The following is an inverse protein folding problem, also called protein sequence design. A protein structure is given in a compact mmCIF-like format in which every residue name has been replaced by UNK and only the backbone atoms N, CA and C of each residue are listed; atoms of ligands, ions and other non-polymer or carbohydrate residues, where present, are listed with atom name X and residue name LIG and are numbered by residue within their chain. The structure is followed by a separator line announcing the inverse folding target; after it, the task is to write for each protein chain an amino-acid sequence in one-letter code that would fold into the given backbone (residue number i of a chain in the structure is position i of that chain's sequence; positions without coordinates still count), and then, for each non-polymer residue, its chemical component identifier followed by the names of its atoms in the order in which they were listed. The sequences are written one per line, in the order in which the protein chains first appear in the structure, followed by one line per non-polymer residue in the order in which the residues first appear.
data_IF_904594450018
#
_entry.id   IF_904594450018
#
_cell.length_a   1.000
_cell.length_b   1.000
_cell.length_c   1.000
_cell.angle_alpha   90.00
_cell.angle_beta   90.00
_cell.angle_gamma   90.00
#
_symmetry.space_group_name_H-M   'P 1'
#
loop_
_entity.id
_entity.type
_entity.pdbx_description
1 polymer ?
#
# COMPACT_ATOMS: atom_id res chain seq x y z
N UNK A 1 -25.58 26.35 36.41
CA UNK A 1 -26.22 25.44 35.76
C UNK A 1 -26.67 25.49 34.64
N UNK A 2 -26.08 25.12 33.60
CA UNK A 2 -26.71 25.01 32.39
C UNK A 2 -27.43 24.29 31.82
N UNK A 3 -28.95 23.94 31.93
CA UNK A 3 -29.66 22.73 31.64
C UNK A 3 -29.91 23.01 29.89
N UNK A 4 -29.42 22.24 29.25
CA UNK A 4 -29.94 22.28 27.73
C UNK A 4 -30.99 21.25 27.23
N UNK A 5 -31.87 21.31 27.34
CA UNK A 5 -32.92 20.51 26.28
C UNK A 5 -33.13 20.54 25.32
N UNK A 6 -33.10 19.59 24.46
CA UNK A 6 -32.67 19.32 22.91
C UNK A 6 -34.34 19.45 22.78
N UNK A 7 -34.54 20.65 21.49
CA UNK A 7 -35.37 20.75 21.06
C UNK A 7 -36.14 19.37 19.68
N UNK A 8 -36.67 18.88 19.62
CA UNK A 8 -37.15 17.13 18.92
C UNK A 8 -37.48 18.29 17.42
N UNK A 9 -36.95 17.93 16.55
CA UNK A 9 -36.60 18.05 15.04
C UNK A 9 -37.86 16.56 13.74
N UNK A 10 -39.01 17.33 13.83
CA UNK A 10 -39.43 16.16 13.25
C UNK A 10 -39.25 16.24 11.58
N UNK A 11 -39.11 14.85 11.15
CA UNK A 11 -38.39 14.89 9.70
C UNK A 11 -39.67 14.70 9.17
N UNK A 12 -39.86 15.63 8.44
CA UNK A 12 -40.93 15.29 7.51
C UNK A 12 -40.28 14.58 5.56
N UNK A 13 -41.13 13.56 5.35
CA UNK A 13 -40.59 12.63 4.65
C UNK A 13 -40.07 13.45 3.17
N UNK A 14 -39.43 13.54 2.54
CA UNK A 14 -38.22 13.81 1.57
C UNK A 14 -37.86 12.60 0.92
N UNK A 15 -38.57 11.78 0.29
CA UNK A 15 -37.64 10.66 -0.19
C UNK A 15 -37.31 11.25 -1.85
N UNK A 16 -36.07 10.99 -1.86
CA UNK A 16 -35.54 10.85 -3.09
C UNK A 16 -35.35 9.73 -3.76
N UNK A 17 -35.42 9.42 -5.18
CA UNK A 17 -35.71 8.38 -5.39
C UNK A 17 -34.39 7.35 -5.78
N UNK A 18 -34.74 5.98 -5.31
CA UNK A 18 -34.23 5.01 -5.69
C UNK A 18 -32.86 5.06 -6.98
N UNK A 19 -31.55 4.66 -6.38
CA UNK A 19 -30.32 4.15 -6.98
C UNK A 19 -29.04 3.98 -6.22
N UNK A 20 -29.60 2.77 -5.99
CA UNK A 20 -28.67 1.46 -5.22
C UNK A 20 -27.02 1.62 -5.02
N UNK A 21 -27.03 2.17 -3.42
CA UNK A 21 -26.38 1.94 -2.41
C UNK A 21 -25.10 2.45 -2.68
N UNK A 22 -24.21 3.28 -1.99
CA UNK A 22 -22.51 3.99 -2.23
C UNK A 22 -22.61 2.63 -0.34
N UNK A 23 -22.09 1.92 -0.75
CA UNK A 23 -21.79 1.11 0.15
C UNK A 23 -20.49 1.22 0.65
N UNK A 24 -19.68 2.72 1.49
CA UNK A 24 -18.75 2.95 2.39
C UNK A 24 -18.26 1.26 2.84
N UNK A 25 -17.51 0.49 2.33
CA UNK A 25 -16.82 -0.86 3.01
C UNK A 25 -15.89 0.09 4.31
N UNK A 26 -16.05 -0.13 5.30
CA UNK A 26 -15.17 0.07 6.57
C UNK A 26 -14.05 -1.27 6.59
N UNK A 27 -13.54 -1.78 7.05
CA UNK A 27 -12.76 -2.65 7.16
C UNK A 27 -13.01 -3.05 8.42
N UNK A 28 -13.30 -3.89 9.06
CA UNK A 28 -13.03 -4.55 10.35
C UNK A 28 -11.81 -4.67 10.63
N UNK A 29 -11.02 -4.37 11.59
CA UNK A 29 -9.51 -4.72 12.04
C UNK A 29 -9.19 -5.98 12.17
N UNK A 30 -10.23 -6.86 12.35
CA UNK A 30 -10.21 -8.09 12.75
C UNK A 30 -11.08 -9.07 11.74
N UNK A 31 -11.19 -8.62 10.59
CA UNK A 31 -11.74 -9.83 9.11
C UNK A 31 -10.70 -10.32 8.89
N UNK A 32 -10.66 -11.28 9.15
CA UNK A 32 -9.77 -12.38 8.23
C UNK A 32 -10.38 -13.46 7.41
N UNK A 33 -10.08 -13.15 5.85
CA UNK A 33 -10.60 -13.44 4.85
C UNK A 33 -10.77 -15.07 4.87
N UNK A 34 -11.87 -15.71 5.16
CA UNK A 34 -11.85 -17.55 4.80
C UNK A 34 -11.93 -18.19 3.99
N UNK A 35 -11.64 -16.89 2.58
CA UNK A 35 -11.22 -17.75 1.29
C UNK A 35 -10.26 -17.49 0.38
N UNK A 36 -9.82 -18.51 0.90
CA UNK A 36 -8.16 -19.60 0.12
C UNK A 36 -6.77 -19.18 1.22
N UNK A 37 -7.47 -20.57 2.06
CA UNK A 37 -6.85 -21.53 2.26
C UNK A 37 -6.26 -22.49 1.21
N UNK A 38 -4.89 -22.36 1.04
CA UNK A 38 -3.88 -22.54 0.07
C UNK A 38 -2.99 -23.11 1.32
N UNK A 39 -2.84 -24.66 1.51
CA UNK A 39 -1.81 -25.01 2.68
C UNK A 39 -0.63 -24.80 1.83
N UNK A 40 0.34 -23.46 2.12
CA UNK A 40 1.22 -23.86 1.96
C UNK A 40 1.80 -23.58 3.79
N UNK A 41 2.55 -24.55 3.54
CA UNK A 41 3.31 -24.86 5.14
C UNK A 41 4.35 -23.84 5.03
N UNK A 42 4.33 -22.96 6.31
CA UNK A 42 4.98 -22.50 6.58
C UNK A 42 5.97 -23.33 7.76
N UNK A 43 6.84 -24.46 7.49
CA UNK A 43 7.36 -24.97 7.90
C UNK A 43 8.47 -23.94 7.58
N UNK A 44 9.25 -23.33 8.15
CA UNK A 44 10.96 -23.19 8.64
C UNK A 44 11.80 -22.98 7.65
N UNK A 45 11.28 -22.62 6.35
CA UNK A 45 12.51 -21.78 5.87
C UNK A 45 13.02 -20.89 6.97
N UNK A 46 13.86 -20.63 7.60
CA UNK A 46 15.01 -19.60 7.50
C UNK A 46 15.67 -19.59 6.06
N UNK A 47 15.04 -18.81 5.24
CA UNK A 47 15.76 -18.96 3.90
C UNK A 47 16.95 -17.94 3.95
N UNK A 48 17.69 -18.50 3.94
CA UNK A 48 18.96 -17.64 4.19
C UNK A 48 18.94 -16.32 3.46
N UNK A 49 19.42 -14.93 4.29
CA UNK A 49 18.45 -14.09 3.57
C UNK A 49 19.57 -13.40 2.49
N UNK A 50 19.28 -13.82 1.56
CA UNK A 50 19.80 -13.15 0.13
C UNK A 50 20.21 -12.01 -0.21
N UNK A 51 20.89 -11.50 -0.86
CA UNK A 51 21.46 -10.33 -1.14
C UNK A 51 21.10 -9.38 -1.15
N UNK A 52 19.24 -9.27 -2.28
CA UNK A 52 18.78 -8.20 -2.26
C UNK A 52 17.51 -8.48 -0.81
N UNK A 53 17.23 -9.22 -0.34
CA UNK A 53 16.82 -8.80 1.30
C UNK A 53 17.86 -7.99 2.29
N UNK A 54 19.12 -8.22 2.19
CA UNK A 54 20.22 -7.66 3.17
C UNK A 54 20.20 -6.16 2.59
N UNK A 55 19.95 -5.97 1.12
CA UNK A 55 20.20 -4.60 0.08
C UNK A 55 18.72 -3.98 0.78
N UNK A 56 17.51 -4.56 0.66
CA UNK A 56 16.26 -4.13 0.93
C UNK A 56 16.19 -3.16 2.86
N UNK A 57 16.92 -4.07 3.17
CA UNK A 57 16.95 -3.54 4.74
C UNK A 57 17.27 -2.90 4.76
N UNK A 58 18.95 -2.36 4.35
CA UNK A 58 19.66 -1.63 4.54
C UNK A 58 18.99 0.14 4.15
N UNK A 59 18.28 -0.04 2.99
CA UNK A 59 17.81 1.02 2.12
C UNK A 59 16.94 1.47 3.25
N UNK A 60 15.72 0.35 3.34
CA UNK A 60 15.02 0.92 4.33
C UNK A 60 15.17 1.57 5.78
N UNK A 61 16.68 0.99 6.43
CA UNK A 61 16.66 1.60 7.55
C UNK A 61 17.36 2.83 7.37
N UNK A 62 17.88 3.00 6.11
CA UNK A 62 18.18 5.02 6.16
C UNK A 62 17.19 6.06 6.02
N UNK A 63 16.44 5.20 4.77
CA UNK A 63 14.63 5.88 4.57
C UNK A 63 14.25 6.47 5.77
N UNK A 64 14.20 5.44 7.22
CA UNK A 64 13.34 5.44 8.76
C UNK A 64 14.06 6.69 9.26
N UNK A 65 15.65 6.98 9.01
CA UNK A 65 16.50 8.06 9.66
C UNK A 65 16.08 9.55 9.13
N UNK A 66 15.33 9.75 8.05
CA UNK A 66 14.71 10.81 7.51
C UNK A 66 13.82 11.21 7.86
N UNK A 67 13.54 11.79 8.93
CA UNK A 67 12.85 12.26 9.42
C UNK A 67 11.08 13.16 8.52
N UNK A 68 11.79 14.29 7.76
CA UNK A 68 11.25 14.76 6.46
C UNK A 68 10.07 13.49 5.98
N UNK A 69 9.09 13.50 5.80
CA UNK A 69 8.32 12.40 5.07
C UNK A 69 7.99 12.69 3.55
N UNK A 70 8.33 14.10 3.29
CA UNK A 70 8.14 14.61 1.72
C UNK A 70 10.01 14.49 1.01
N UNK A 71 10.89 14.62 1.87
CA UNK A 71 12.49 14.50 1.56
C UNK A 71 12.58 12.85 1.52
N UNK A 72 11.83 11.94 2.38
CA UNK A 72 11.88 10.16 2.16
C UNK A 72 11.03 10.07 1.02
N UNK A 73 9.87 10.30 0.79
CA UNK A 73 9.10 10.18 -0.97
C UNK A 73 9.84 10.62 -1.82
N UNK A 74 10.64 11.94 -1.82
CA UNK A 74 11.22 12.45 -2.88
C UNK A 74 12.63 11.34 -3.12
N UNK A 75 13.67 11.04 -2.46
CA UNK A 75 14.29 9.53 -2.35
C UNK A 75 14.15 8.40 -2.81
N UNK A 76 12.73 7.96 -2.46
CA UNK A 76 12.10 6.86 -2.87
C UNK A 76 12.08 6.84 -4.25
N UNK A 77 11.24 8.07 -4.88
CA UNK A 77 11.14 8.21 -6.43
C UNK A 77 12.53 7.72 -7.26
N UNK A 78 13.46 9.20 -6.76
CA UNK A 78 14.87 8.50 -7.37
C UNK A 78 15.47 7.30 -7.57
N UNK A 79 15.42 6.48 -6.53
CA UNK A 79 15.84 5.17 -6.47
C UNK A 79 15.38 4.27 -7.05
N UNK A 80 13.77 4.54 -7.46
CA UNK A 80 12.93 3.68 -8.26
C UNK A 80 13.31 4.11 -9.63
N UNK A 81 13.24 5.31 -9.89
CA UNK A 81 13.40 5.95 -11.27
C UNK A 81 14.73 4.90 -11.91
N UNK A 82 16.19 5.43 -11.03
CA UNK A 82 17.54 4.63 -11.44
C UNK A 82 17.33 3.46 -11.70
N UNK A 83 16.61 2.05 -10.84
CA UNK A 83 16.21 1.08 -11.01
C UNK A 83 15.59 1.18 -12.46
N UNK A 84 14.76 1.54 -13.04
CA UNK A 84 13.92 1.53 -13.99
C UNK A 84 14.45 2.18 -15.57
N UNK A 85 15.39 3.17 -15.35
CA UNK A 85 16.51 3.53 -16.05
C UNK A 85 17.51 2.32 -16.85
N UNK A 86 17.79 2.16 -16.21
CA UNK A 86 19.24 0.95 -15.69
C UNK A 86 18.19 -0.35 -16.64
N UNK A 87 17.51 -0.97 -16.11
CA UNK A 87 17.01 -1.52 -16.61
C UNK A 87 16.34 -1.84 -18.20
N UNK A 88 16.00 -0.08 -18.35
CA UNK A 88 15.17 0.00 -19.90
C UNK A 88 16.84 -0.01 -20.92
N UNK A 89 17.92 0.34 -20.22
CA UNK A 89 19.40 0.48 -20.52
C UNK A 89 19.65 -1.10 -21.44
N UNK A 90 19.94 -1.94 -19.96
CA UNK A 90 20.09 -3.28 -20.55
C UNK A 90 19.05 -3.85 -21.75
N UNK A 91 18.04 -3.57 -22.06
CA UNK A 91 17.33 -4.26 -23.06
C UNK A 91 17.43 -3.76 -24.25
N UNK A 92 17.46 -2.83 -24.44
CA UNK A 92 18.01 -2.03 -25.36
C UNK A 92 19.07 -2.67 -26.21
N UNK A 93 20.17 -3.39 -25.60
CA UNK A 93 21.87 -4.14 -25.74
C UNK A 93 21.87 -4.92 -26.62
N UNK A 94 20.45 -5.62 -26.60
CA UNK A 94 19.97 -7.36 -26.59
C UNK A 94 20.44 -7.51 -28.40
N UNK A 95 19.99 -6.42 -29.22
CA UNK A 95 19.91 -6.39 -30.34
C UNK A 95 20.91 -6.41 -31.75
N UNK A 96 21.72 -5.87 -31.69
CA UNK A 96 22.71 -5.66 -32.05
C UNK A 96 23.92 -6.33 -32.93
N UNK A 97 23.81 -7.50 -32.84
CA UNK A 97 24.93 -8.63 -33.61
C UNK A 97 23.72 -9.70 -34.02
N UNK A 98 23.18 -9.12 -34.79
CA UNK A 98 23.15 -10.49 -35.97
C UNK A 98 22.84 -9.71 -37.48
N UNK A 99 24.36 -9.96 -38.09
CA UNK A 99 24.13 -9.35 -39.46
C UNK A 99 25.40 -10.49 -40.23
#
# INVERSE_FOLDING_TARGET
MYSLDCPEFKVENNVPPSGDIDCYYVPDPNYISMESASNTNLDEAESAEDEFDIFGRYIASELRKIKSEEHRNEIKRKILQIIIDITAQNENLGDADLE
#
